data_IF_327206738360
#
_entry.id   IF_327206738360
#
_cell.length_a   1.000
_cell.length_b   1.000
_cell.length_c   1.000
_cell.angle_alpha   90.00
_cell.angle_beta   90.00
_cell.angle_gamma   90.00
#
_symmetry.space_group_name_H-M   'P 1'
#
loop_
_entity.id
_entity.type
_entity.pdbx_description
1 polymer ?
#
# COMPACT_ATOMS: atom_id res chain seq x y z
N UNK A 1 -11.24 42.11 16.04
CA UNK A 1 -11.54 41.50 15.47
C UNK A 1 -11.03 40.24 16.70
N UNK A 2 -11.71 39.51 16.72
CA UNK A 2 -11.57 38.26 17.75
C UNK A 2 -11.10 36.70 16.63
N UNK A 3 -9.60 36.73 17.30
CA UNK A 3 -9.14 35.74 16.63
C UNK A 3 -9.69 34.58 16.83
N UNK A 4 -10.31 33.77 15.64
CA UNK A 4 -10.78 32.62 15.34
C UNK A 4 -9.77 31.23 16.28
N UNK A 5 -10.34 31.04 17.25
CA UNK A 5 -9.50 29.58 17.82
C UNK A 5 -10.53 28.40 17.95
N UNK A 6 -9.46 27.27 18.21
CA UNK A 6 -10.40 25.87 18.15
C UNK A 6 -9.87 25.00 19.35
N UNK A 7 -11.09 24.52 19.82
CA UNK A 7 -10.24 22.89 20.58
C UNK A 7 -9.97 21.85 19.71
N UNK A 8 -9.00 21.16 20.18
CA UNK A 8 -8.58 19.97 19.75
C UNK A 8 -9.54 18.91 18.82
N UNK A 9 -11.07 19.14 19.62
CA UNK A 9 -11.98 18.12 19.06
C UNK A 9 -12.94 18.55 17.80
N UNK A 10 -12.57 20.11 18.22
CA UNK A 10 -13.59 20.87 16.64
C UNK A 10 -12.45 20.59 15.52
N UNK A 11 -11.32 20.58 15.78
CA UNK A 11 -10.63 20.52 14.80
C UNK A 11 -10.24 19.21 14.23
N UNK A 12 -10.34 17.92 15.07
CA UNK A 12 -10.39 16.82 15.09
C UNK A 12 -11.79 16.57 13.71
N UNK A 13 -12.58 16.83 14.51
CA UNK A 13 -14.07 16.72 13.87
C UNK A 13 -14.41 17.43 12.49
N UNK A 14 -13.44 18.68 12.10
CA UNK A 14 -13.58 19.23 10.75
C UNK A 14 -12.91 18.44 10.03
N UNK A 15 -12.04 17.66 10.24
CA UNK A 15 -10.84 17.33 9.33
C UNK A 15 -10.98 15.93 9.23
N UNK A 16 -11.74 15.08 10.19
CA UNK A 16 -11.66 13.92 10.26
C UNK A 16 -10.89 12.72 10.88
N UNK A 17 -10.11 13.67 11.93
CA UNK A 17 -8.80 13.10 12.69
C UNK A 17 -9.34 12.55 13.93
N UNK A 18 -8.62 11.75 14.27
CA UNK A 18 -9.09 11.24 15.66
C UNK A 18 -7.75 12.39 16.87
N UNK A 19 -8.10 12.67 17.80
CA UNK A 19 -7.95 13.46 18.90
C UNK A 19 -5.86 12.64 19.03
N UNK A 20 -5.88 11.84 18.56
CA UNK A 20 -4.66 11.33 18.82
C UNK A 20 -3.45 11.34 18.06
N UNK A 21 -3.97 11.49 16.65
CA UNK A 21 -3.44 11.98 15.32
C UNK A 21 -3.47 13.63 15.27
N UNK A 22 -3.94 14.22 15.83
CA UNK A 22 -3.90 16.20 16.42
C UNK A 22 -2.73 15.63 16.84
N UNK A 23 -2.41 15.02 18.36
CA UNK A 23 -1.73 15.43 18.96
C UNK A 23 -0.24 14.88 18.24
N UNK A 24 -0.29 13.58 17.57
CA UNK A 24 1.32 13.43 16.70
C UNK A 24 1.26 14.48 16.05
N UNK A 25 0.92 15.16 15.16
CA UNK A 25 1.19 16.47 14.31
C UNK A 25 2.10 17.73 15.07
N UNK A 26 1.10 17.75 16.62
CA UNK A 26 1.90 18.34 17.65
C UNK A 26 3.56 17.96 17.85
N UNK A 27 3.80 16.91 18.55
CA UNK A 27 4.94 16.20 18.38
C UNK A 27 5.31 16.36 17.32
N UNK A 28 5.29 16.36 15.80
CA UNK A 28 5.91 16.54 14.89
C UNK A 28 6.56 18.12 14.86
N UNK A 29 5.98 18.81 15.10
CA UNK A 29 6.01 20.37 15.29
C UNK A 29 5.47 20.72 14.05
N UNK A 30 3.93 20.44 13.46
CA UNK A 30 3.37 20.48 11.95
C UNK A 30 2.21 21.44 12.81
N UNK A 31 1.85 21.51 14.17
CA UNK A 31 0.53 22.20 14.71
C UNK A 31 1.30 22.46 16.14
N UNK A 32 1.21 24.12 16.68
CA UNK A 32 2.05 24.80 17.94
C UNK A 32 0.54 25.19 17.89
N UNK A 33 -0.02 24.65 18.93
CA UNK A 33 -1.79 25.10 19.82
C UNK A 33 -0.78 26.03 20.84
N UNK A 34 -1.24 26.76 20.99
CA UNK A 34 -1.28 27.89 22.46
C UNK A 34 -2.12 26.92 24.11
N UNK A 35 -1.13 26.51 24.83
CA UNK A 35 -1.45 26.09 26.36
C UNK A 35 -2.11 27.15 27.54
N UNK A 36 -3.12 26.91 27.40
CA UNK A 36 -4.11 27.87 28.42
C UNK A 36 -5.11 27.04 29.43
N UNK A 37 -5.42 27.75 30.65
CA UNK A 37 -6.07 27.30 31.24
C UNK A 37 -4.92 26.90 32.65
N UNK A 38 -6.04 26.17 34.04
CA UNK A 38 -5.03 25.94 35.01
C UNK A 38 -4.02 25.05 34.67
N UNK A 39 -2.76 25.32 34.84
CA UNK A 39 -1.41 24.35 34.04
C UNK A 39 -1.34 24.03 33.10
N UNK A 40 -2.07 24.71 32.57
CA UNK A 40 -1.45 25.02 30.48
C UNK A 40 -2.29 23.56 30.19
N UNK A 41 -3.33 22.85 30.44
CA UNK A 41 -3.90 21.94 30.00
C UNK A 41 -4.88 21.98 29.02
N UNK A 42 -5.41 23.15 29.12
CA UNK A 42 -6.04 23.02 27.29
C UNK A 42 -5.41 23.71 26.28
N UNK A 43 -5.50 22.83 25.08
CA UNK A 43 -5.26 23.21 24.26
C UNK A 43 -5.73 24.53 23.03
N UNK A 44 -5.41 25.20 22.38
CA UNK A 44 -6.16 26.13 21.70
C UNK A 44 -5.45 26.15 20.28
N UNK A 45 -5.68 26.07 19.85
CA UNK A 45 -5.45 26.14 17.85
C UNK A 45 -5.90 27.60 17.56
N UNK A 46 -4.95 28.21 16.68
CA UNK A 46 -5.28 29.45 16.17
C UNK A 46 -5.42 29.21 14.58
N UNK A 47 -6.11 30.52 13.96
CA UNK A 47 -6.26 29.86 12.62
C UNK A 47 -4.85 29.36 11.88
N UNK A 48 -4.17 29.85 12.24
CA UNK A 48 -2.75 29.23 11.57
C UNK A 48 -2.43 27.81 11.52
N UNK A 49 -2.80 27.39 12.80
CA UNK A 49 -2.55 25.76 12.69
C UNK A 49 -3.94 25.21 12.16
N UNK A 50 -4.66 25.75 12.09
CA UNK A 50 -6.28 25.19 10.83
C UNK A 50 -5.64 25.39 9.52
N UNK A 51 -5.12 26.20 9.22
CA UNK A 51 -4.32 26.53 7.69
C UNK A 51 -3.18 25.40 7.34
N UNK A 52 -2.64 25.13 8.67
CA UNK A 52 -1.19 24.02 8.47
C UNK A 52 -1.88 22.91 8.31
N UNK A 53 -2.56 22.43 9.03
CA UNK A 53 -3.49 21.17 9.22
C UNK A 53 -3.63 20.89 7.91
N UNK A 54 -4.52 21.76 7.02
CA UNK A 54 -5.42 21.59 6.00
C UNK A 54 -3.95 21.44 5.15
N UNK A 55 -3.22 22.07 5.25
CA UNK A 55 -2.03 22.03 4.10
C UNK A 55 -1.23 20.39 4.13
N UNK A 56 -0.98 20.16 5.46
CA UNK A 56 -0.49 18.77 6.04
C UNK A 56 -1.24 17.37 5.39
N UNK A 57 -2.14 17.54 5.40
CA UNK A 57 -3.45 16.29 5.13
C UNK A 57 -3.17 16.34 3.34
N UNK A 58 -3.62 17.94 3.06
CA UNK A 58 -3.05 17.97 1.37
C UNK A 58 -1.98 17.02 0.54
N UNK A 59 -1.16 17.70 1.49
CA UNK A 59 0.16 17.10 1.06
C UNK A 59 0.67 15.76 1.45
N UNK A 60 0.04 15.37 2.37
CA UNK A 60 0.01 13.96 2.94
C UNK A 60 -0.99 12.96 1.70
N UNK A 61 -1.86 13.52 1.08
CA UNK A 61 -2.55 12.42 0.06
C UNK A 61 -1.94 12.87 -1.16
N UNK A 62 -0.47 13.81 -1.20
CA UNK A 62 0.06 14.08 -2.41
C UNK A 62 0.99 12.72 -2.08
N UNK A 63 1.43 12.15 -0.87
CA UNK A 63 2.97 11.06 -0.52
C UNK A 63 3.60 11.64 0.01
N UNK A 64 3.69 13.11 -0.11
CA UNK A 64 4.77 13.63 0.58
C UNK A 64 4.89 13.50 2.51
N UNK A 65 6.19 12.78 2.58
CA UNK A 65 6.41 12.36 4.20
C UNK A 65 6.19 13.82 5.29
N UNK A 66 5.90 13.43 6.19
CA UNK A 66 5.62 15.08 7.36
C UNK A 66 6.81 15.66 7.65
N UNK A 67 8.02 15.17 7.42
CA UNK A 67 8.99 15.97 7.18
C UNK A 67 9.37 17.08 6.36
N UNK A 68 9.18 16.13 4.84
CA UNK A 68 9.14 17.69 4.08
C UNK A 68 8.01 18.41 4.01
N UNK A 69 6.72 18.26 4.63
CA UNK A 69 5.32 19.04 4.53
C UNK A 69 6.10 19.64 5.81
N UNK A 70 6.60 19.42 6.82
CA UNK A 70 7.07 20.62 7.85
C UNK A 70 8.10 21.69 7.70
N UNK A 71 9.00 21.60 6.52
CA UNK A 71 9.89 21.96 6.05
C UNK A 71 9.60 22.98 4.95
N UNK A 72 8.42 22.46 4.31
CA UNK A 72 7.55 23.36 3.06
C UNK A 72 6.90 24.58 4.37
N UNK A 73 5.95 23.71 4.99
CA UNK A 73 5.40 25.00 6.04
C UNK A 73 5.97 25.86 7.39
N UNK A 74 7.29 25.40 7.52
CA UNK A 74 7.97 26.53 8.49
C UNK A 74 8.70 27.29 7.52
N UNK A 75 8.64 27.28 6.50
CA UNK A 75 9.46 28.32 5.20
C UNK A 75 8.66 29.34 4.97
N UNK A 76 7.13 28.41 4.61
CA UNK A 76 5.58 30.30 4.62
C UNK A 76 5.53 30.87 6.04
N UNK A 77 6.52 30.63 6.71
CA UNK A 77 6.21 31.21 8.16
C UNK A 77 7.18 31.96 8.65
N UNK A 78 8.17 32.17 7.70
CA UNK A 78 8.74 33.34 7.11
C UNK A 78 8.73 34.33 6.28
N UNK A 79 8.98 36.05 6.23
CA UNK A 79 8.23 36.62 5.29
C UNK A 79 9.48 36.97 4.62
N UNK A 80 10.95 36.66 4.45
CA UNK A 80 12.00 37.21 4.08
C UNK A 80 12.07 36.88 2.77
N UNK A 81 11.69 35.43 2.35
CA UNK A 81 12.44 34.83 0.90
C UNK A 81 11.33 34.34 -0.41
N UNK A 82 10.11 34.73 -0.82
CA UNK A 82 9.24 33.93 -1.06
C UNK A 82 9.63 33.30 -2.73
N UNK A 83 10.75 33.41 -3.52
CA UNK A 83 11.41 33.25 -4.57
C UNK A 83 12.00 31.99 -3.95
N UNK A 84 12.77 32.21 -3.34
CA UNK A 84 13.60 30.97 -3.04
C UNK A 84 13.20 29.73 -1.96
N UNK A 85 11.63 30.35 -1.39
CA UNK A 85 10.86 29.50 -0.92
C UNK A 85 10.00 28.54 -2.14
N UNK A 86 9.13 29.20 -3.20
CA UNK A 86 9.10 28.27 -4.07
C UNK A 86 9.85 27.38 -4.96
N UNK A 87 10.56 27.77 -5.08
CA UNK A 87 11.95 27.19 -5.78
C UNK A 87 11.98 26.04 -5.48
N UNK A 88 12.55 26.44 -4.05
CA UNK A 88 12.65 25.32 -3.33
C UNK A 88 11.34 23.87 -3.01
N UNK A 89 10.20 24.85 -3.01
CA UNK A 89 8.75 23.89 -2.85
C UNK A 89 8.75 23.27 -4.31
N UNK A 90 9.08 23.87 -5.23
CA UNK A 90 9.14 23.13 -6.75
C UNK A 90 10.03 21.90 -6.84
N UNK A 91 11.09 22.48 -6.05
CA UNK A 91 12.02 20.95 -6.22
C UNK A 91 10.94 19.98 -5.59
N UNK A 92 11.09 20.05 -4.78
CA UNK A 92 10.45 18.76 -3.89
C UNK A 92 9.36 17.91 -4.61
N UNK A 93 8.42 19.10 -5.00
CA UNK A 93 7.41 18.55 -5.80
C UNK A 93 7.77 17.97 -7.59
N UNK A 94 9.02 18.26 -8.07
CA UNK A 94 9.29 17.27 -9.07
C UNK A 94 9.92 16.31 -8.78
N UNK A 95 10.81 16.22 -7.96
CA UNK A 95 11.38 15.01 -6.78
C UNK A 95 10.41 13.98 -6.58
N UNK A 96 9.32 14.29 -6.40
CA UNK A 96 8.47 13.42 -6.03
C UNK A 96 7.29 13.27 -7.21
N UNK A 97 6.89 14.20 -8.17
CA UNK A 97 6.60 13.70 -9.47
C UNK A 97 7.18 12.75 -9.84
N UNK A 98 8.38 12.70 -10.40
CA UNK A 98 9.52 11.69 -11.18
C UNK A 98 9.50 10.41 -10.32
N UNK A 99 8.87 10.34 -9.38
CA UNK A 99 9.15 8.75 -8.33
C UNK A 99 7.50 8.57 -8.44
N UNK A 100 6.92 9.46 -8.87
CA UNK A 100 5.47 8.66 -8.95
C UNK A 100 5.44 8.25 -10.17
N UNK A 101 5.90 8.91 -11.48
CA UNK A 101 6.01 8.29 -12.89
C UNK A 101 6.65 7.43 -12.76
N UNK A 102 7.94 6.82 -12.46
CA UNK A 102 8.48 5.81 -11.99
C UNK A 102 7.98 4.79 -11.59
N UNK A 103 7.46 4.91 -10.69
CA UNK A 103 5.94 3.79 -9.88
C UNK A 103 5.51 3.55 -11.00
N UNK A 104 4.41 4.17 -11.71
CA UNK A 104 3.53 4.19 -13.00
C UNK A 104 3.98 3.60 -13.86
N UNK A 105 5.64 3.52 -14.31
CA UNK A 105 6.09 3.13 -15.22
C UNK A 105 6.50 1.21 -14.88
N UNK A 106 6.72 0.66 -13.60
CA UNK A 106 6.96 0.14 -13.29
C UNK A 106 5.38 -0.46 -13.28
N UNK A 107 4.30 -0.46 -13.00
CA UNK A 107 2.89 -0.77 -12.75
C UNK A 107 2.52 -1.22 -13.65
N UNK A 108 2.62 -0.82 -14.86
CA UNK A 108 2.24 -0.42 -16.22
C UNK A 108 3.45 -1.47 -17.14
N UNK A 109 4.56 -1.99 -16.84
CA UNK A 109 5.39 -3.43 -16.87
C UNK A 109 4.52 -4.62 -16.51
N UNK A 110 4.24 -4.21 -14.86
CA UNK A 110 3.92 -5.65 -14.44
C UNK A 110 2.49 -5.86 -14.90
N UNK A 111 1.83 -4.66 -15.40
CA UNK A 111 0.62 -4.82 -16.15
C UNK A 111 0.50 -5.66 -17.60
N UNK A 112 1.50 -5.10 -18.05
CA UNK A 112 2.06 -5.87 -19.45
C UNK A 112 2.28 -7.43 -19.20
N UNK A 113 2.93 -7.64 -18.20
CA UNK A 113 3.74 -8.95 -17.97
C UNK A 113 2.34 -10.18 -17.88
N UNK A 114 1.30 -9.75 -16.91
CA UNK A 114 0.24 -10.19 -16.24
C UNK A 114 -0.30 -10.65 -17.51
N UNK A 115 -0.87 -9.46 -18.76
CA UNK A 115 -1.43 -9.75 -19.94
C UNK A 115 -0.76 -10.47 -20.68
N UNK A 116 0.34 -10.84 -20.69
CA UNK A 116 0.84 -11.71 -21.40
C UNK A 116 0.75 -13.01 -20.98
N UNK A 117 0.85 -13.32 -19.64
CA UNK A 117 0.79 -14.57 -19.43
C UNK A 117 -0.49 -14.98 -19.33
N UNK A 118 -1.64 -14.28 -18.92
CA UNK A 118 -2.95 -14.95 -19.18
C UNK A 118 -2.91 -14.89 -20.68
N UNK A 119 -2.71 -14.27 -21.91
CA UNK A 119 -2.36 -14.60 -22.90
C UNK A 119 -1.94 -15.79 -23.50
N UNK A 120 -0.84 -16.18 -22.92
CA UNK A 120 -0.24 -17.93 -23.16
C UNK A 120 -0.89 -18.69 -22.28
N UNK A 121 -1.65 -18.78 -21.19
CA UNK A 121 -2.14 -19.31 -20.45
C UNK A 121 -3.91 -19.68 -20.98
N UNK A 122 -4.30 -18.80 -22.12
CA UNK A 122 -5.50 -19.07 -22.71
C UNK A 122 -5.32 -19.73 -24.11
N UNK A 123 -4.13 -19.72 -24.67
CA UNK A 123 -3.61 -20.54 -25.56
C UNK A 123 -3.66 -22.01 -25.58
N UNK A 124 -2.87 -22.24 -24.00
CA UNK A 124 -2.40 -23.34 -23.95
C UNK A 124 -3.67 -24.26 -23.24
N UNK A 125 -4.96 -23.40 -22.79
CA UNK A 125 -6.32 -24.12 -22.66
C UNK A 125 -6.76 -24.52 -23.70
N UNK A 126 -7.17 -23.28 -25.10
CA UNK A 126 -7.16 -23.93 -25.82
C UNK A 126 -6.68 -25.25 -26.88
N UNK A 127 -5.38 -25.48 -26.20
CA UNK A 127 -4.77 -26.45 -27.11
C UNK A 127 -5.16 -27.79 -26.39
N UNK A 128 -5.24 -27.50 -25.34
CA UNK A 128 -5.53 -28.70 -24.00
C UNK A 128 -7.23 -29.08 -24.66
N UNK A 129 -8.00 -28.20 -24.71
CA UNK A 129 -9.80 -28.56 -25.27
C UNK A 129 -9.28 -29.16 -26.49
N UNK A 130 -8.67 -28.96 -27.55
CA UNK A 130 -8.55 -29.35 -28.77
C UNK A 130 -8.25 -31.48 -29.01
N UNK A 131 -7.40 -30.97 -28.02
CA UNK A 131 -6.53 -32.41 -27.97
C UNK A 131 -7.83 -33.30 -26.82
N UNK A 132 -8.45 -32.75 -26.41
CA UNK A 132 -9.17 -34.03 -25.46
C UNK A 132 -10.69 -34.30 -25.92
N UNK A 133 -11.16 -33.06 -27.00
CA UNK A 133 -11.70 -33.23 -28.29
C UNK A 133 -11.35 -34.23 -29.49
N UNK A 134 -10.27 -34.49 -29.50
CA UNK A 134 -9.62 -35.00 -30.39
C UNK A 134 -10.11 -36.91 -30.98
N UNK A 135 -10.69 -37.24 -32.18
CA UNK A 135 -10.68 -38.73 -32.37
C UNK A 135 -10.21 -40.17 -31.31
N UNK A 136 -8.68 -39.80 -30.77
CA UNK A 136 -8.76 -40.58 -30.17
C UNK A 136 -9.35 -40.91 -28.77
N UNK A 137 -10.17 -39.71 -28.31
CA UNK A 137 -11.13 -40.38 -27.32
C UNK A 137 -12.31 -41.16 -27.48
N UNK A 138 -12.53 -41.00 -28.36
CA UNK A 138 -13.91 -42.02 -28.96
C UNK A 138 -13.26 -43.84 -29.22
N UNK A 139 -12.03 -43.98 -28.86
CA UNK A 139 -11.46 -45.74 -29.51
C UNK A 139 -11.63 -46.42 -27.90
N UNK A 140 -11.27 -45.86 -26.72
CA UNK A 140 -11.59 -46.33 -25.42
C UNK A 140 -12.38 -47.21 -25.00
N UNK A 141 -14.26 -47.24 -25.67
CA UNK A 141 -14.86 -47.94 -24.93
C UNK A 141 -15.02 -49.12 -25.89
N UNK A 142 -14.07 -50.30 -26.25
CA UNK A 142 -14.35 -51.28 -26.51
C UNK A 142 -13.71 -52.42 -25.06
N UNK A 143 -14.37 -52.59 -24.43
CA UNK A 143 -14.22 -53.75 -23.31
C UNK A 143 -13.76 -54.75 -24.27
N UNK A 144 -12.54 -55.60 -23.96
CA UNK A 144 -12.74 -56.60 -24.09
C UNK A 144 -12.69 -57.99 -22.26
N UNK A 145 -13.67 -59.02 -22.86
CA UNK A 145 -14.44 -59.69 -22.66
C UNK A 145 -13.29 -60.64 -21.57
N UNK A 146 -13.32 -60.79 -20.17
CA UNK A 146 -12.54 -61.70 -19.42
C UNK A 146 -12.11 -62.74 -20.17
N UNK A 147 -11.01 -63.67 -19.58
CA UNK A 147 -10.76 -65.22 -18.96
C UNK A 147 -9.37 -65.23 -18.04
N UNK A 148 -9.69 -65.81 -17.06
CA UNK A 148 -9.52 -66.26 -15.82
C UNK A 148 -8.38 -66.60 -16.02
N UNK A 149 -7.68 -66.48 -14.39
CA UNK A 149 -6.68 -67.37 -13.73
C UNK A 149 -5.50 -67.62 -13.70
N UNK A 150 -4.42 -68.26 -12.78
CA UNK A 150 -4.18 -67.48 -11.47
C UNK A 150 -3.19 -66.82 -10.97
N UNK A 151 -3.05 -66.70 -9.50
CA UNK A 151 -2.20 -66.00 -8.67
C UNK A 151 -0.66 -67.76 -8.76
N UNK A 152 0.58 -67.34 -8.10
CA UNK A 152 0.63 -67.49 -6.77
C UNK A 152 1.49 -66.29 -5.65
N UNK A 153 1.09 -66.21 -5.02
CA UNK A 153 2.03 -66.09 -3.29
C UNK A 153 3.01 -65.46 -3.37
N UNK A 154 2.92 -64.47 -1.65
CA UNK A 154 4.45 -63.11 -1.52
C UNK A 154 5.53 -64.26 -1.22
N UNK A 155 6.96 -63.71 -0.85
CA UNK A 155 6.92 -63.66 0.54
C UNK A 155 6.85 -62.04 0.88
N UNK A 156 6.59 -61.25 1.86
CA UNK A 156 7.24 -61.04 3.24
C UNK A 156 8.84 -60.77 3.64
N UNK A 157 8.80 -59.32 3.91
CA UNK A 157 9.81 -59.02 5.17
C UNK A 157 9.87 -57.56 4.76
N UNK A 158 9.32 -56.83 6.15
CA UNK A 158 9.68 -56.51 7.38
C UNK A 158 11.32 -55.23 7.32
N UNK A 159 10.93 -54.22 8.49
CA UNK A 159 11.13 -52.97 8.46
C UNK A 159 12.47 -52.42 8.78
N UNK A 160 12.85 -51.14 8.50
CA UNK A 160 13.73 -50.64 9.60
C UNK A 160 13.58 -49.14 9.51
N UNK A 161 13.44 -48.47 10.25
CA UNK A 161 14.12 -47.57 11.26
C UNK A 161 14.18 -46.17 10.76
N UNK A 162 13.72 -45.03 11.88
CA UNK A 162 13.70 -44.05 12.11
C UNK A 162 15.27 -43.28 12.06
N UNK A 163 15.15 -42.00 11.89
CA UNK A 163 16.05 -41.10 12.55
C UNK A 163 15.84 -39.79 12.31
N UNK A 164 15.78 -39.41 13.45
CA UNK A 164 15.37 -37.80 13.31
C UNK A 164 16.53 -36.77 13.53
N UNK A 165 16.62 -35.41 13.38
CA UNK A 165 17.41 -34.46 13.05
C UNK A 165 18.57 -34.15 13.99
N UNK A 166 19.32 -33.20 14.41
CA UNK A 166 19.69 -32.36 14.91
C UNK A 166 19.70 -30.45 14.45
N UNK A 167 19.51 -29.91 14.93
CA UNK A 167 19.97 -28.63 15.25
C UNK A 167 19.63 -27.60 14.42
#
# INVERSE_FOLDING_TARGET
MSAQTFTIGELAREFELTTRAMRFYEDKGLLAPARTGPGGRQRVYGARDRTRLALTLRAKRLGLSLNEVKDILDMYDSPRDTVAQLEKFLGVLGTHRAQLEAQLAEVQGNLDDVRAQEDQARAALERARRSADGPAARSSKATPRSTAKPAPKSPRATPAKAAAPPH
#
